data_IF_011337347078
#
_entry.id   IF_011337347078
#
_cell.length_a   1.000
_cell.length_b   1.000
_cell.length_c   1.000
_cell.angle_alpha   90.00
_cell.angle_beta   90.00
_cell.angle_gamma   90.00
#
_symmetry.space_group_name_H-M   'P 1'
#
loop_
_entity.id
_entity.type
_entity.pdbx_description
1 polymer ?
#
# COMPACT_ATOMS: atom_id res chain seq x y z
N UNK A 1 7.79 -4.13 -12.65
CA UNK A 1 7.02 -3.43 -13.49
C UNK A 1 6.29 -2.08 -13.14
N UNK A 2 6.47 -0.86 -14.12
CA UNK A 2 5.64 0.54 -13.69
C UNK A 2 5.06 0.49 -14.46
N UNK A 3 3.51 0.23 -14.15
CA UNK A 3 1.90 1.02 -14.64
C UNK A 3 2.32 2.11 -14.97
N UNK A 4 1.79 2.62 -16.05
CA UNK A 4 1.92 4.62 -16.59
C UNK A 4 -0.02 4.10 -16.21
N UNK A 5 0.18 4.86 -15.09
CA UNK A 5 -1.61 5.07 -15.15
C UNK A 5 -2.10 6.44 -15.92
N UNK A 6 -1.76 6.60 -16.76
CA UNK A 6 -2.19 7.45 -17.55
C UNK A 6 -3.97 7.76 -17.69
N UNK A 7 -4.50 7.55 -16.60
CA UNK A 7 -6.02 7.64 -16.80
C UNK A 7 -6.57 8.82 -16.39
N UNK A 8 -7.20 9.44 -17.37
CA UNK A 8 -7.08 11.25 -16.78
C UNK A 8 -7.68 11.13 -15.63
N UNK A 9 -8.95 10.10 -14.87
CA UNK A 9 -9.13 10.36 -13.41
C UNK A 9 -8.53 10.22 -12.26
N UNK A 10 -7.05 9.37 -12.64
CA UNK A 10 -6.27 9.32 -11.65
C UNK A 10 -5.07 10.41 -11.45
N UNK A 11 -4.89 11.19 -12.32
CA UNK A 11 -4.28 12.43 -13.13
C UNK A 11 -4.81 13.67 -11.99
N UNK A 12 -6.43 13.94 -12.58
CA UNK A 12 -7.18 14.72 -11.65
C UNK A 12 -7.06 14.69 -10.29
N UNK A 13 -7.35 13.53 -9.99
CA UNK A 13 -7.64 13.00 -8.24
C UNK A 13 -6.29 13.43 -7.69
N UNK A 14 -5.03 12.95 -8.60
CA UNK A 14 -3.90 13.16 -7.49
C UNK A 14 -3.30 14.80 -7.24
N UNK A 15 -4.17 15.62 -8.68
CA UNK A 15 -3.68 16.94 -8.59
C UNK A 15 -4.96 17.96 -7.42
N UNK A 16 -5.58 17.26 -6.78
CA UNK A 16 -6.58 17.75 -5.53
C UNK A 16 -5.81 17.61 -4.66
N UNK A 17 -4.45 16.43 -4.67
CA UNK A 17 -3.86 16.28 -3.19
C UNK A 17 -3.03 17.00 -3.07
N UNK A 18 -2.65 17.80 -4.29
CA UNK A 18 -1.53 18.82 -3.96
C UNK A 18 -1.79 20.21 -3.24
N UNK A 19 -2.88 20.32 -3.04
CA UNK A 19 -3.66 21.62 -2.45
C UNK A 19 -3.22 21.38 -1.16
N UNK A 20 -2.28 21.81 -0.51
CA UNK A 20 -2.06 22.12 1.02
C UNK A 20 -2.99 22.51 1.94
N UNK A 21 -3.66 23.26 1.12
CA UNK A 21 -5.32 23.95 2.13
C UNK A 21 -6.39 22.75 2.18
N UNK A 22 -6.40 21.42 1.83
CA UNK A 22 -6.99 20.79 1.87
C UNK A 22 -7.02 19.73 3.22
N UNK A 23 -8.66 19.60 3.40
CA UNK A 23 -9.12 19.31 4.95
C UNK A 23 -8.60 18.17 5.12
N UNK A 24 -8.01 17.36 6.11
CA UNK A 24 -7.85 15.69 6.45
C UNK A 24 -8.91 15.03 5.70
N UNK A 25 -9.96 15.49 6.27
CA UNK A 25 -11.34 14.69 5.94
C UNK A 25 -11.26 14.24 4.26
N UNK A 26 -11.02 15.05 3.65
CA UNK A 26 -10.91 15.79 1.91
C UNK A 26 -9.46 14.36 1.12
N UNK A 27 -8.56 14.97 1.96
CA UNK A 27 -7.79 14.03 1.83
C UNK A 27 -7.55 12.41 1.82
N UNK A 28 -8.17 12.17 2.99
CA UNK A 28 -8.33 10.56 3.21
C UNK A 28 -9.32 10.33 2.04
N UNK A 29 -10.48 10.94 2.09
CA UNK A 29 -11.51 10.33 0.71
C UNK A 29 -10.25 10.48 -0.83
N UNK A 30 -9.29 11.41 -0.93
CA UNK A 30 -8.78 11.32 -2.12
C UNK A 30 -8.23 10.39 -2.38
N UNK A 31 -7.30 9.70 -1.07
CA UNK A 31 -6.54 8.68 -0.88
C UNK A 31 -7.50 7.38 -1.23
N UNK A 32 -8.16 7.05 -0.51
CA UNK A 32 -8.70 6.29 -0.83
C UNK A 32 -9.71 5.87 -2.21
N UNK A 33 -9.96 6.99 -3.28
CA UNK A 33 -10.45 6.89 -4.17
C UNK A 33 -9.35 6.43 -5.34
N UNK A 34 -8.28 6.86 -4.80
CA UNK A 34 -7.13 6.25 -5.74
C UNK A 34 -6.90 5.35 -5.22
N UNK A 35 -6.83 4.82 -4.41
CA UNK A 35 -6.48 3.31 -3.93
C UNK A 35 -7.27 2.56 -5.13
N UNK A 36 -8.73 2.34 -4.50
CA UNK A 36 -9.59 1.60 -5.89
C UNK A 36 -9.42 1.93 -6.95
N UNK A 37 -9.00 3.09 -7.59
CA UNK A 37 -7.86 2.64 -9.01
C UNK A 37 -7.15 2.40 -8.83
N UNK A 38 -5.98 1.92 -7.89
CA UNK A 38 -4.80 1.26 -7.96
C UNK A 38 -5.33 -0.72 -7.86
N UNK A 39 -5.85 -0.23 -6.82
CA UNK A 39 -6.24 -2.06 -6.78
C UNK A 39 -7.12 -2.46 -7.97
N UNK A 40 -8.55 -1.53 -9.04
CA UNK A 40 -8.39 -2.37 -10.25
C UNK A 40 -7.56 -2.54 -11.38
N UNK A 41 -6.13 -1.53 -11.10
CA UNK A 41 -5.13 -2.04 -11.58
C UNK A 41 -4.29 -3.24 -11.39
N UNK A 42 -3.73 -3.44 -10.06
CA UNK A 42 -2.77 -4.04 -9.96
C UNK A 42 -3.09 -5.66 -9.04
N UNK A 43 -4.14 -5.82 -8.97
CA UNK A 43 -4.44 -6.96 -8.08
C UNK A 43 -4.94 -7.60 -9.21
N UNK A 44 -4.10 -9.03 -9.09
CA UNK A 44 -4.24 -9.79 -10.38
C UNK A 44 -5.72 -10.78 -9.67
N UNK A 45 -6.11 -11.28 -10.52
CA UNK A 45 -7.55 -12.24 -9.92
C UNK A 45 -6.34 -13.48 -9.15
N UNK A 46 -6.31 -13.67 -7.52
CA UNK A 46 -6.00 -14.61 -7.14
C UNK A 46 -6.61 -16.23 -7.35
N UNK A 47 -5.68 -17.60 -7.37
CA UNK A 47 -5.94 -19.06 -7.35
C UNK A 47 -6.79 -19.09 -5.77
N UNK A 48 -7.66 -19.78 -5.95
CA UNK A 48 -8.63 -20.32 -4.68
C UNK A 48 -8.22 -20.56 -3.63
N UNK A 49 -6.68 -21.39 -4.06
CA UNK A 49 -5.55 -22.02 -2.85
C UNK A 49 -4.50 -21.36 -2.59
N UNK A 50 -4.18 -19.82 -3.09
CA UNK A 50 -3.48 -18.76 -2.98
C UNK A 50 -3.93 -18.23 -1.80
N UNK A 51 -2.21 -17.48 -0.81
CA UNK A 51 -2.37 -16.75 0.00
C UNK A 51 -2.11 -15.72 -0.53
N UNK A 52 -3.03 -14.49 0.05
CA UNK A 52 -2.16 -12.83 -0.41
C UNK A 52 -1.64 -12.35 0.90
N UNK A 53 -0.79 -11.30 0.47
CA UNK A 53 0.06 -11.05 1.54
C UNK A 53 -0.49 -9.31 1.31
N UNK A 54 -0.94 -8.94 1.89
CA UNK A 54 -1.47 -7.09 1.88
C UNK A 54 -0.40 -6.78 3.34
N UNK A 55 0.87 -5.83 2.71
CA UNK A 55 1.89 -5.21 3.67
C UNK A 55 1.25 -3.37 3.35
N UNK A 56 0.72 -3.11 4.81
CA UNK A 56 0.44 -1.85 5.64
C UNK A 56 1.35 -1.05 6.09
N UNK A 57 2.20 -0.19 5.37
CA UNK A 57 3.08 0.53 6.03
C UNK A 57 2.60 1.75 7.12
N UNK A 58 3.09 1.99 8.11
CA UNK A 58 2.54 2.63 9.08
C UNK A 58 3.00 3.90 9.07
N UNK A 59 2.53 4.86 9.10
CA UNK A 59 1.39 4.98 9.82
C UNK A 59 0.51 5.14 8.42
N UNK A 60 0.60 5.71 7.76
CA UNK A 60 0.23 6.27 5.99
C UNK A 60 -0.56 5.85 5.35
N UNK A 61 -0.67 4.28 5.13
CA UNK A 61 -0.73 3.36 4.20
C UNK A 61 -2.22 2.49 4.96
N UNK A 62 -2.34 3.14 6.29
CA UNK A 62 -3.98 2.87 7.32
C UNK A 62 -5.26 3.10 5.92
N UNK A 63 -4.86 4.30 5.58
CA UNK A 63 -5.83 4.93 5.13
C UNK A 63 -6.66 4.67 3.47
N UNK A 64 -5.41 3.47 3.58
CA UNK A 64 -5.95 2.25 2.00
C UNK A 64 -6.00 0.97 2.08
N UNK A 65 -5.76 0.41 3.34
CA UNK A 65 -5.95 -0.93 3.62
C UNK A 65 -7.82 -1.00 3.58
N UNK A 66 -8.42 -0.66 4.27
CA UNK A 66 -9.69 -1.27 3.60
C UNK A 66 -10.29 -1.19 2.64
N UNK A 67 -10.26 0.17 1.52
CA UNK A 67 -10.52 0.42 0.32
C UNK A 67 -9.76 -1.07 -0.41
N UNK A 68 -8.43 -0.93 -0.13
CA UNK A 68 -7.80 -2.03 -0.94
C UNK A 68 -8.57 -3.55 -0.67
N UNK A 69 -8.30 -3.95 0.99
CA UNK A 69 -8.87 -5.01 0.88
C UNK A 69 -10.65 -5.20 0.35
N UNK A 70 -11.27 -4.57 0.30
CA UNK A 70 -12.56 -4.31 -0.67
C UNK A 70 -12.78 -4.98 -1.80
N UNK A 71 -11.28 -4.74 -2.20
CA UNK A 71 -11.31 -5.27 -3.45
C UNK A 71 -11.36 -6.84 -4.04
N UNK A 72 -10.92 -7.26 -3.16
CA UNK A 72 -10.71 -9.01 -3.32
C UNK A 72 -12.17 -9.77 -3.16
N UNK A 73 -12.66 -10.73 -3.37
CA UNK A 73 -13.54 -11.51 -3.22
C UNK A 73 -13.54 -11.92 -1.91
N UNK A 74 -14.64 -12.11 -1.16
CA UNK A 74 -14.54 -12.63 0.05
C UNK A 74 -13.94 -13.21 1.06
N UNK A 75 -13.60 -14.90 -0.21
CA UNK A 75 -13.56 -16.01 0.32
C UNK A 75 -11.65 -15.88 0.13
N UNK A 76 -11.36 -14.82 -0.59
CA UNK A 76 -9.87 -14.66 -1.37
C UNK A 76 -8.72 -14.51 0.48
N UNK A 77 -8.20 -15.90 0.37
CA UNK A 77 -7.01 -16.34 1.54
C UNK A 77 -6.58 -14.83 1.49
N UNK A 78 -6.11 -14.24 2.17
CA UNK A 78 -5.71 -12.60 2.64
C UNK A 78 -4.89 -12.91 4.36
N UNK A 79 -3.47 -12.66 4.26
CA UNK A 79 -2.80 -12.17 5.67
C UNK A 79 -2.18 -10.51 5.44
N UNK A 80 -3.03 -9.98 6.42
CA UNK A 80 -3.03 -8.61 6.74
C UNK A 80 -1.00 -8.39 7.63
N UNK A 81 -0.30 -7.83 7.43
CA UNK A 81 0.62 -7.25 7.79
C UNK A 81 0.75 -5.97 8.18
N UNK A 82 1.42 -5.86 9.47
CA UNK A 82 1.81 -4.11 9.19
C UNK A 82 3.09 -3.91 10.18
N UNK A 83 3.78 -2.76 9.11
CA UNK A 83 5.10 -2.54 8.67
C UNK A 83 5.55 -1.34 9.50
N UNK A 84 5.73 -1.16 10.68
CA UNK A 84 5.87 0.49 10.82
C UNK A 84 7.19 0.83 10.66
N UNK A 85 7.55 1.34 9.50
CA UNK A 85 9.03 2.17 8.92
C UNK A 85 9.04 3.74 8.92
N UNK A 86 10.19 4.42 9.64
CA UNK A 86 9.92 5.57 9.02
C UNK A 86 11.31 6.16 8.85
N UNK A 87 11.04 7.18 7.92
CA UNK A 87 12.58 7.59 7.43
C UNK A 87 13.46 8.36 8.13
N UNK A 88 14.21 8.21 8.15
CA UNK A 88 15.03 9.11 9.65
C UNK A 88 15.76 10.66 8.64
N UNK A 89 15.65 12.16 9.38
CA UNK A 89 15.47 13.48 8.35
C UNK A 89 17.20 13.34 8.34
N UNK A 90 17.65 12.83 8.87
CA UNK A 90 19.28 13.03 8.50
C UNK A 90 20.14 12.28 7.84
N UNK A 91 19.84 10.78 8.17
CA UNK A 91 20.58 9.61 7.00
C UNK A 91 20.01 9.71 5.58
N UNK A 92 18.17 9.84 6.10
CA UNK A 92 17.59 9.16 5.02
C UNK A 92 16.97 8.03 5.17
N UNK A 93 17.68 6.76 6.33
CA UNK A 93 17.56 5.70 6.19
C UNK A 93 16.24 5.10 6.71
N UNK A 94 15.56 4.30 6.30
CA UNK A 94 14.31 3.66 6.98
C UNK A 94 15.12 3.18 8.27
N UNK A 95 14.00 3.12 8.75
CA UNK A 95 14.08 2.89 10.55
C UNK A 95 12.90 2.04 10.82
N UNK A 96 13.19 0.71 10.82
CA UNK A 96 11.68 0.05 11.76
C UNK A 96 11.55 -0.21 13.15
N UNK A 97 10.38 0.03 13.40
CA UNK A 97 10.00 0.75 14.79
C UNK A 97 9.31 -0.75 14.79
N UNK A 98 8.32 -1.01 14.08
CA UNK A 98 7.20 -2.03 14.35
C UNK A 98 7.04 -2.93 13.23
N UNK A 99 7.09 -4.31 13.71
CA UNK A 99 7.24 -5.70 12.52
C UNK A 99 6.77 -6.87 13.38
N UNK A 100 4.91 -7.25 12.60
CA UNK A 100 4.59 -8.00 13.08
C UNK A 100 4.40 -9.20 11.90
N UNK A 101 5.50 -9.14 11.32
CA UNK A 101 5.42 -10.64 10.39
C UNK A 101 5.28 -11.98 11.01
N UNK A 102 4.63 -12.67 10.76
CA UNK A 102 5.16 -14.09 11.16
C UNK A 102 6.45 -14.60 10.39
N UNK A 103 7.34 -15.25 11.60
CA UNK A 103 8.55 -16.45 11.00
C UNK A 103 7.97 -16.73 9.68
N UNK A 104 6.49 -17.96 10.38
CA UNK A 104 6.27 -18.73 9.29
C UNK A 104 5.28 -18.06 8.45
N UNK A 105 5.61 -17.27 7.09
CA UNK A 105 4.75 -17.15 6.32
C UNK A 105 4.27 -18.23 5.54
N UNK A 106 2.33 -18.42 5.34
CA UNK A 106 2.62 -19.76 4.56
C UNK A 106 3.03 -19.38 2.92
N UNK A 107 2.80 -20.17 2.02
CA UNK A 107 2.52 -20.09 0.76
C UNK A 107 2.60 -18.72 0.16
N UNK A 108 2.75 -17.68 0.15
CA UNK A 108 2.48 -16.61 -0.16
C UNK A 108 3.05 -16.24 -1.62
N UNK A 109 2.13 -16.22 -2.33
CA UNK A 109 2.42 -15.57 -4.35
C UNK A 109 2.66 -14.67 -4.31
N UNK A 110 1.78 -13.51 -4.08
CA UNK A 110 1.72 -12.67 -3.92
C UNK A 110 1.28 -11.98 -2.73
N UNK A 111 2.38 -10.50 -2.44
CA UNK A 111 2.62 -9.87 -1.33
C UNK A 111 1.99 -8.18 -2.43
N UNK A 112 1.37 -7.47 -1.36
CA UNK A 112 1.08 -5.84 -1.84
C UNK A 112 1.18 -5.03 -0.85
N UNK A 113 2.44 -3.92 -1.27
CA UNK A 113 2.28 -2.95 -0.29
C UNK A 113 1.85 -1.73 -0.33
N UNK A 114 1.10 -1.10 0.91
CA UNK A 114 0.35 -0.45 0.54
C UNK A 114 1.04 0.94 1.51
N UNK A 115 1.45 2.17 1.09
CA UNK A 115 2.19 2.99 0.81
C UNK A 115 1.79 4.41 0.09
N UNK A 116 1.10 5.38 0.81
CA UNK A 116 0.88 6.82 -0.15
C UNK A 116 1.36 7.75 -0.97
N UNK A 117 2.84 7.75 -0.59
CA UNK A 117 3.88 8.17 -1.01
C UNK A 117 4.88 7.09 -0.77
N UNK A 118 5.20 7.17 -2.47
CA UNK A 118 6.94 6.90 -2.58
C UNK A 118 7.50 7.89 -2.73
N UNK A 119 8.45 8.31 -1.66
CA UNK A 119 9.45 9.45 -1.75
C UNK A 119 10.86 9.04 -2.43
N UNK A 120 11.58 8.63 -2.02
CA UNK A 120 13.27 7.93 -2.31
C UNK A 120 13.10 6.57 -2.52
N UNK A 121 12.30 5.52 -2.45
CA UNK A 121 12.24 4.31 -2.61
C UNK A 121 12.46 3.65 -1.42
N UNK A 122 13.06 4.17 -0.16
CA UNK A 122 13.92 3.60 0.68
C UNK A 122 12.99 2.62 1.70
N UNK A 123 11.86 2.95 1.80
CA UNK A 123 10.62 2.79 2.65
C UNK A 123 9.98 1.81 1.86
N UNK A 124 10.32 1.61 0.19
CA UNK A 124 9.43 0.36 -0.32
C UNK A 124 10.56 -0.63 -0.14
N UNK A 125 12.22 -0.18 -0.65
CA UNK A 125 12.86 -1.06 -0.87
C UNK A 125 13.29 -1.77 0.78
N UNK A 126 12.94 -1.01 2.23
CA UNK A 126 13.15 -1.92 3.16
C UNK A 126 12.11 -2.75 3.39
N UNK A 127 10.56 -2.64 2.93
CA UNK A 127 9.51 -3.36 3.17
C UNK A 127 9.99 -4.70 2.28
N UNK A 128 10.24 -4.66 0.70
CA UNK A 128 10.67 -5.56 -0.13
C UNK A 128 11.27 -6.40 0.99
N UNK A 129 12.48 -6.21 1.07
CA UNK A 129 13.69 -6.50 1.89
C UNK A 129 13.11 -7.43 3.24
N UNK A 130 12.12 -7.18 3.53
CA UNK A 130 11.67 -7.65 5.14
C UNK A 130 10.18 -8.52 4.63
N UNK A 131 9.72 -8.48 3.54
CA UNK A 131 9.14 -9.76 2.81
C UNK A 131 9.55 -10.79 2.16
N UNK A 132 10.44 -10.56 1.80
CA UNK A 132 11.60 -11.58 1.14
C UNK A 132 12.00 -12.47 1.70
#
# INVERSE_FOLDING_TARGET
>A
MTVDIRKTLYAAKLSQLRDPTLPSREVRTLTAELTTILADIAIEPPSPTEMIAVIVILRSGMVMMDVFLSKFPPETNIIVYHLGIFRDKKTLQPVEYYNKMSSKSPNVKHAYILDPVIATGGTADAAIQVVK
#
